data_IF_639186007693
#
_entry.id   IF_639186007693
#
_cell.length_a   1.000
_cell.length_b   1.000
_cell.length_c   1.000
_cell.angle_alpha   90.00
_cell.angle_beta   90.00
_cell.angle_gamma   90.00
#
_symmetry.space_group_name_H-M   'P 1'
#
loop_
_entity.id
_entity.type
_entity.pdbx_description
1 polymer ?
#
# COMPACT_ATOMS: atom_id res chain seq x y z
N UNK A 1 -7.83 12.72 24.56
CA UNK A 1 -8.97 11.70 25.94
C UNK A 1 -8.83 10.31 25.20
N UNK A 2 -8.90 9.51 26.15
CA UNK A 2 -9.19 7.93 25.73
C UNK A 2 -10.82 7.61 25.73
N UNK A 3 -10.98 6.99 24.67
CA UNK A 3 -12.84 6.77 24.48
C UNK A 3 -13.25 5.92 25.59
N UNK A 4 -12.36 5.10 25.85
CA UNK A 4 -12.86 3.69 26.85
C UNK A 4 -11.65 3.27 27.75
N UNK A 5 -11.72 2.38 28.66
CA UNK A 5 -10.55 1.35 29.35
C UNK A 5 -9.97 1.18 28.10
N UNK A 6 -8.34 0.73 28.19
CA UNK A 6 -7.67 0.26 27.38
C UNK A 6 -8.08 -1.46 27.41
N UNK A 7 -7.89 -1.74 25.80
CA UNK A 7 -8.82 -3.04 25.28
C UNK A 7 -10.55 -3.56 25.20
N UNK A 8 -11.08 -1.92 25.94
CA UNK A 8 -12.44 -2.50 26.11
C UNK A 8 -13.20 -2.14 24.47
N UNK A 9 -12.81 -1.27 23.71
CA UNK A 9 -13.31 -1.01 22.83
C UNK A 9 -12.33 -0.45 21.57
N UNK A 10 -12.67 -0.81 20.18
CA UNK A 10 -11.87 -0.63 18.94
C UNK A 10 -11.91 1.24 18.44
N UNK A 11 -11.45 1.55 18.52
CA UNK A 11 -11.17 3.32 17.71
C UNK A 11 -9.87 3.59 17.08
N UNK A 12 -10.55 3.73 15.55
CA UNK A 12 -9.24 3.80 14.92
C UNK A 12 -8.47 5.15 14.76
N UNK A 13 -7.44 5.60 15.28
CA UNK A 13 -6.37 6.85 15.92
C UNK A 13 -5.02 7.00 14.92
N UNK A 14 -5.52 8.02 13.89
CA UNK A 14 -3.85 8.03 14.12
C UNK A 14 -3.02 9.00 14.75
N UNK A 15 -3.86 9.23 15.60
CA UNK A 15 -2.79 9.87 16.64
C UNK A 15 -1.77 8.69 17.03
N UNK A 16 -2.44 7.57 17.06
CA UNK A 16 -1.59 6.51 18.14
C UNK A 16 -0.66 6.34 17.28
N UNK A 17 -0.77 5.74 16.14
CA UNK A 17 0.15 5.59 15.06
C UNK A 17 1.54 6.18 15.33
N UNK A 18 1.11 8.21 15.00
CA UNK A 18 1.82 9.08 15.40
C UNK A 18 2.75 8.60 16.24
N UNK A 19 1.95 8.34 17.62
CA UNK A 19 3.21 8.41 18.77
C UNK A 19 3.77 7.24 18.71
N UNK A 20 3.90 6.20 17.43
CA UNK A 20 4.59 5.12 17.85
C UNK A 20 5.90 5.41 16.96
N UNK A 21 6.32 6.59 16.11
CA UNK A 21 7.03 7.12 15.93
C UNK A 21 7.73 8.15 16.41
N UNK A 22 7.25 8.45 17.51
CA UNK A 22 7.42 9.47 19.07
C UNK A 22 8.31 8.69 19.78
N UNK A 23 7.70 7.43 20.28
CA UNK A 23 8.57 6.37 20.77
C UNK A 23 9.89 5.72 20.51
N UNK A 24 9.84 5.49 18.69
CA UNK A 24 10.94 5.52 18.43
C UNK A 24 12.23 6.12 18.30
N UNK A 25 11.59 7.29 17.94
CA UNK A 25 12.62 8.32 18.37
C UNK A 25 13.51 8.74 19.57
N UNK A 26 12.55 8.83 20.39
CA UNK A 26 12.66 8.57 22.16
C UNK A 26 13.79 7.50 22.33
N UNK A 27 13.22 6.71 21.71
CA UNK A 27 14.05 5.30 22.59
C UNK A 27 15.27 4.96 21.96
N UNK A 28 14.92 4.81 20.35
CA UNK A 28 16.18 4.77 19.83
C UNK A 28 17.59 6.35 19.81
N UNK A 29 16.93 7.10 19.99
CA UNK A 29 17.56 8.34 19.34
C UNK A 29 17.78 8.58 17.54
N UNK A 30 16.92 7.56 17.66
CA UNK A 30 17.14 7.33 15.58
C UNK A 30 15.86 7.92 14.96
N UNK A 31 15.88 8.91 14.17
CA UNK A 31 14.42 9.57 13.21
C UNK A 31 14.09 8.35 12.83
N UNK A 32 12.58 8.44 13.42
CA UNK A 32 11.66 6.83 12.92
C UNK A 32 12.32 6.26 10.88
N UNK A 33 12.05 7.13 10.16
CA UNK A 33 12.32 6.93 8.94
C UNK A 33 14.16 6.09 9.23
N UNK A 34 15.49 6.74 9.08
CA UNK A 34 16.52 6.36 10.02
C UNK A 34 16.65 5.12 10.63
N UNK A 35 16.13 4.75 11.30
CA UNK A 35 15.48 3.80 11.71
C UNK A 35 14.87 2.44 11.48
N UNK A 36 14.19 2.62 10.20
CA UNK A 36 13.24 1.81 9.42
C UNK A 36 14.83 1.76 8.49
N UNK A 37 14.89 2.59 7.36
CA UNK A 37 15.56 2.37 6.55
C UNK A 37 16.99 1.70 7.18
N UNK A 38 17.78 1.55 8.02
CA UNK A 38 18.52 0.70 8.79
C UNK A 38 18.39 -0.69 9.18
N UNK A 39 17.19 -1.10 9.51
CA UNK A 39 16.41 -2.49 10.15
C UNK A 39 15.43 -3.05 9.39
N UNK A 40 15.12 -2.45 8.28
CA UNK A 40 13.78 -3.06 7.11
C UNK A 40 13.76 -2.81 5.74
N UNK A 41 14.17 -1.68 5.48
CA UNK A 41 14.43 -1.78 4.07
C UNK A 41 15.72 -1.41 3.64
N UNK A 42 16.64 -1.11 4.04
CA UNK A 42 17.88 -1.41 3.41
C UNK A 42 18.29 -2.83 3.27
N UNK A 43 17.91 -3.46 4.03
CA UNK A 43 17.90 -5.15 4.10
C UNK A 43 16.69 -5.78 3.33
N UNK A 44 15.71 -5.12 3.00
CA UNK A 44 14.93 -5.62 1.76
C UNK A 44 15.11 -4.91 0.75
N UNK A 45 16.10 -4.45 0.52
CA UNK A 45 16.74 -3.40 -0.59
C UNK A 45 15.97 -2.80 -1.23
N UNK A 46 15.04 -1.99 -0.09
CA UNK A 46 14.07 -0.86 -0.62
C UNK A 46 14.79 0.69 -0.12
N UNK A 47 15.05 1.26 -1.32
CA UNK A 47 15.86 2.98 -1.39
C UNK A 47 14.99 3.80 -2.03
N UNK A 48 14.53 3.84 -2.60
CA UNK A 48 13.25 4.99 -2.87
C UNK A 48 12.38 5.11 -1.94
N UNK A 49 12.42 6.09 -0.47
CA UNK A 49 11.49 6.17 0.46
C UNK A 49 11.17 7.88 0.00
N UNK A 50 9.79 7.97 -0.10
CA UNK A 50 9.44 9.19 0.50
C UNK A 50 8.32 9.47 1.87
N UNK A 51 8.77 9.60 2.82
CA UNK A 51 7.99 9.77 4.22
C UNK A 51 7.93 11.74 4.08
N UNK A 52 6.68 11.94 4.88
CA UNK A 52 6.22 13.07 5.09
C UNK A 52 6.94 13.30 6.57
N UNK A 53 6.62 14.58 7.12
CA UNK A 53 7.34 15.02 8.37
C UNK A 53 6.18 15.85 8.86
N UNK A 54 6.11 15.10 10.57
CA UNK A 54 4.96 16.62 11.02
C UNK A 54 5.62 18.12 10.90
N UNK A 55 4.93 18.96 11.81
CA UNK A 55 5.85 20.36 11.76
C UNK A 55 7.00 20.13 12.59
N UNK A 56 7.05 19.07 13.67
CA UNK A 56 7.66 18.71 14.80
C UNK A 56 9.17 18.23 14.18
N UNK A 57 9.29 17.77 13.14
CA UNK A 57 10.38 16.80 12.04
C UNK A 57 10.16 15.61 12.67
N UNK A 58 9.20 14.72 13.40
CA UNK A 58 8.89 13.73 13.60
C UNK A 58 8.17 13.49 11.74
N UNK A 59 8.72 11.99 11.56
CA UNK A 59 7.99 11.23 10.24
C UNK A 59 6.84 10.67 10.52
N UNK A 60 5.67 10.72 9.86
CA UNK A 60 4.46 10.28 10.13
C UNK A 60 4.07 9.00 10.20
N UNK A 61 3.60 8.91 11.43
CA UNK A 61 3.84 7.10 11.63
C UNK A 61 2.14 6.47 11.25
N UNK A 62 1.44 7.19 10.84
CA UNK A 62 -0.08 6.50 10.27
C UNK A 62 -0.19 6.69 8.64
N UNK A 63 0.65 6.86 8.04
CA UNK A 63 0.59 7.04 6.23
C UNK A 63 1.94 8.50 6.09
N UNK A 64 1.38 8.76 4.69
CA UNK A 64 2.40 9.21 4.17
C UNK A 64 3.66 9.24 3.74
N UNK A 65 3.69 8.11 3.44
CA UNK A 65 4.88 7.30 2.96
C UNK A 65 4.62 6.42 1.77
N UNK A 66 5.45 7.12 0.57
CA UNK A 66 5.43 6.51 -0.93
C UNK A 66 6.19 5.29 -0.88
N UNK A 67 6.13 4.37 -1.31
CA UNK A 67 6.74 3.25 -1.86
C UNK A 67 6.26 2.90 -3.31
N UNK A 68 7.10 2.36 -3.96
CA UNK A 68 7.01 1.17 -4.80
C UNK A 68 6.26 0.45 -4.83
N UNK A 69 5.26 -0.05 -5.78
CA UNK A 69 4.32 -1.55 -5.29
C UNK A 69 4.97 -2.58 -5.17
N UNK A 70 6.13 -2.87 -5.37
CA UNK A 70 7.17 -4.42 -5.66
C UNK A 70 7.88 -3.83 -4.01
N UNK A 71 8.03 -2.55 -3.34
CA UNK A 71 8.92 -2.24 -2.27
C UNK A 71 7.59 -2.71 -1.28
N UNK A 72 6.31 -2.69 -1.61
CA UNK A 72 5.03 -2.72 -0.98
C UNK A 72 5.08 -4.40 -0.96
N UNK A 73 5.12 -4.93 -1.58
CA UNK A 73 4.96 -6.89 -1.85
C UNK A 73 6.26 -7.74 -1.00
N UNK A 74 7.32 -6.83 -0.90
CA UNK A 74 8.58 -7.16 -0.22
C UNK A 74 8.45 -7.23 1.33
N UNK A 75 7.46 -6.00 2.07
CA UNK A 75 6.51 -5.94 2.90
C UNK A 75 5.72 -7.07 3.81
N UNK A 76 4.93 -7.20 2.59
CA UNK A 76 4.11 -8.44 2.93
C UNK A 76 4.57 -9.69 2.95
N UNK A 77 5.61 -9.94 2.18
CA UNK A 77 6.36 -10.88 1.72
C UNK A 77 7.07 -11.57 3.30
N UNK A 78 8.01 -10.72 3.49
CA UNK A 78 8.43 -10.49 4.80
C UNK A 78 7.61 -10.90 6.09
N UNK A 79 6.32 -10.64 6.09
CA UNK A 79 5.53 -11.02 6.78
C UNK A 79 4.73 -12.64 6.81
N UNK A 80 4.71 -12.97 5.30
CA UNK A 80 4.20 -13.84 4.86
C UNK A 80 5.41 -14.92 5.44
N UNK A 81 6.19 -14.65 5.39
CA UNK A 81 7.59 -15.67 5.65
C UNK A 81 7.76 -15.15 7.29
N UNK A 82 6.89 -15.38 8.15
CA UNK A 82 7.25 -15.27 9.46
C UNK A 82 8.53 -13.95 9.73
N UNK A 83 8.60 -13.22 9.55
CA UNK A 83 9.63 -12.59 9.20
C UNK A 83 10.83 -12.52 8.82
N UNK A 84 11.16 -13.48 8.11
CA UNK A 84 12.58 -13.95 7.20
C UNK A 84 12.94 -13.16 5.55
N UNK A 85 13.77 -12.78 5.44
CA UNK A 85 14.03 -12.43 4.32
C UNK A 85 15.35 -13.14 3.69
N UNK A 86 15.08 -14.40 2.66
CA UNK A 86 16.27 -15.05 2.48
C UNK A 86 16.46 -16.01 3.81
N UNK A 87 17.37 -15.87 3.88
CA UNK A 87 18.36 -16.52 5.34
C UNK A 87 18.30 -15.50 6.45
N UNK A 88 17.98 -14.43 6.66
CA UNK A 88 17.60 -13.70 7.42
C UNK A 88 16.66 -13.76 7.85
N UNK A 89 16.49 -13.27 9.76
CA UNK A 89 15.07 -13.17 10.34
C UNK A 89 15.56 -11.58 10.61
N UNK A 90 14.73 -10.67 9.83
CA UNK A 90 14.63 -9.33 9.94
C UNK A 90 13.70 -8.68 11.22
N UNK A 91 12.70 -9.88 11.26
CA UNK A 91 11.18 -9.47 12.51
C UNK A 91 11.33 -10.59 12.85
N UNK A 92 11.29 -10.70 13.90
CA UNK A 92 10.87 -12.21 14.93
C UNK A 92 9.38 -12.24 14.54
N UNK A 93 9.65 -13.89 14.52
CA UNK A 93 8.50 -14.82 13.89
C UNK A 93 7.32 -14.58 14.96
N UNK A 94 7.70 -14.46 16.38
CA UNK A 94 6.79 -14.34 17.12
C UNK A 94 6.08 -12.71 17.29
N UNK A 95 6.93 -11.99 16.76
CA UNK A 95 6.18 -10.35 16.49
C UNK A 95 5.37 -10.91 15.68
N UNK A 96 5.78 -11.06 14.36
CA UNK A 96 4.75 -11.40 13.05
C UNK A 96 3.83 -12.20 13.64
N UNK A 97 3.29 -13.34 14.33
CA UNK A 97 2.11 -13.81 14.81
C UNK A 97 1.55 -13.15 15.59
N UNK A 98 2.14 -12.16 16.51
CA UNK A 98 2.16 -11.26 17.26
C UNK A 98 1.04 -10.12 17.06
N UNK A 99 1.79 -9.74 15.90
CA UNK A 99 0.74 -8.22 15.20
C UNK A 99 -0.33 -8.76 14.20
N UNK A 100 -0.22 -9.71 13.62
CA UNK A 100 -1.52 -10.11 12.45
C UNK A 100 -2.09 -11.20 13.10
N UNK A 101 -2.09 -11.48 14.56
CA UNK A 101 -3.60 -11.81 15.80
C UNK A 101 -4.45 -10.80 16.05
N UNK A 102 -5.75 -11.11 15.19
CA UNK A 102 -6.56 -10.04 15.71
C UNK A 102 -6.75 -9.74 17.48
N UNK A 103 -6.88 -8.75 18.09
CA UNK A 103 -6.69 -8.40 19.36
C UNK A 103 -7.90 -7.69 19.84
N UNK A 104 -8.74 -7.06 19.31
CA UNK A 104 -9.81 -6.58 19.25
C UNK A 104 -11.31 -6.56 17.81
N UNK A 105 -11.99 -6.61 18.13
CA UNK A 105 -12.77 -6.60 16.88
C UNK A 105 -13.37 -5.12 16.81
N UNK A 106 -12.92 -5.29 15.19
CA UNK A 106 -12.88 -3.59 14.69
C UNK A 106 -14.31 -3.24 13.83
N UNK A 107 -14.91 -4.56 13.17
CA UNK A 107 -16.13 -4.55 12.63
C UNK A 107 -16.22 -6.12 12.54
N UNK A 108 -17.75 -6.39 12.38
CA UNK A 108 -18.27 -7.94 11.79
C UNK A 108 -17.04 -8.18 10.95
N UNK A 109 -16.77 -9.59 11.62
CA UNK A 109 -15.81 -10.54 10.72
C UNK A 109 -14.72 -9.82 10.08
N UNK A 110 -14.31 -8.72 10.74
CA UNK A 110 -12.91 -7.96 10.46
C UNK A 110 -12.21 -7.27 12.30
N UNK A 111 -11.00 -8.03 12.63
CA UNK A 111 -10.33 -8.16 13.73
C UNK A 111 -9.07 -7.00 13.26
N UNK A 112 -8.79 -6.24 14.66
CA UNK A 112 -7.63 -5.63 14.26
C UNK A 112 -5.95 -6.21 15.28
N UNK A 113 -4.90 -6.12 14.12
CA UNK A 113 -3.72 -7.09 15.29
C UNK A 113 -2.97 -5.05 15.36
N UNK A 114 -1.82 -5.51 15.27
CA UNK A 114 -1.21 -4.29 15.50
C UNK A 114 -0.53 -3.84 14.47
N UNK A 115 -1.28 -2.67 14.09
CA UNK A 115 -1.49 -2.01 12.21
C UNK A 115 -1.99 -2.74 11.27
N UNK A 116 -2.88 -4.53 11.53
CA UNK A 116 -2.82 -4.91 10.39
C UNK A 116 -4.37 -5.34 10.92
N UNK A 117 -4.94 -5.59 9.76
CA UNK A 117 -6.80 -5.74 9.58
C UNK A 117 -6.66 -6.89 9.67
N UNK A 118 -7.03 -7.72 10.24
CA UNK A 118 -7.48 -9.36 10.45
C UNK A 118 -8.63 -10.11 10.14
N UNK A 119 -8.80 -10.64 9.43
CA UNK A 119 -10.00 -11.71 8.75
C UNK A 119 -9.71 -12.82 9.27
N UNK A 120 -11.48 -13.34 9.33
CA UNK A 120 -11.28 -15.00 10.31
C UNK A 120 -10.79 -15.53 9.68
N UNK A 121 -10.89 -16.05 8.47
CA UNK A 121 -9.99 -16.89 7.58
C UNK A 121 -8.33 -16.57 7.68
N UNK A 122 -7.89 -16.23 8.89
CA UNK A 122 -6.65 -15.65 9.04
C UNK A 122 -5.98 -14.61 8.12
N UNK A 123 -6.28 -14.50 6.96
CA UNK A 123 -5.94 -13.56 5.92
C UNK A 123 -5.02 -11.94 6.60
N UNK A 124 -4.52 -11.39 6.59
CA UNK A 124 -4.41 -9.95 6.69
C UNK A 124 -4.11 -8.48 5.62
N UNK A 125 -3.82 -7.65 6.14
CA UNK A 125 -3.77 -6.22 5.43
C UNK A 125 -3.56 -5.22 5.93
N UNK A 126 -2.88 -4.67 5.65
CA UNK A 126 -2.49 -3.31 5.51
C UNK A 126 -3.34 -2.04 4.63
N UNK A 127 -4.44 -1.72 5.26
CA UNK A 127 -4.80 -0.93 3.99
C UNK A 127 -4.84 0.69 4.40
N UNK A 128 -4.23 1.48 3.49
CA UNK A 128 -4.60 2.36 3.30
C UNK A 128 -5.29 3.12 2.69
N UNK A 129 -5.36 4.82 3.12
CA UNK A 129 -6.02 5.49 2.24
C UNK A 129 -6.42 5.61 0.52
N UNK A 130 -7.47 5.33 0.08
CA UNK A 130 -7.48 5.53 -1.57
C UNK A 130 -7.40 4.16 -2.15
N UNK A 131 -7.22 3.05 -1.93
CA UNK A 131 -7.03 2.08 -2.36
C UNK A 131 -5.57 1.27 -2.38
N UNK A 132 -5.07 1.82 -1.64
CA UNK A 132 -3.64 1.83 -0.97
C UNK A 132 -3.51 -0.09 0.15
N UNK A 133 -3.40 -1.18 -0.70
CA UNK A 133 -3.35 -2.45 0.25
C UNK A 133 -2.67 -3.35 0.01
N UNK A 134 -1.94 -4.31 1.18
CA UNK A 134 -0.82 -5.15 1.15
C UNK A 134 -2.05 -6.19 1.76
N UNK A 135 -2.08 -7.40 0.77
CA UNK A 135 -3.18 -8.31 1.16
C UNK A 135 -2.02 -9.64 1.26
N UNK A 136 -2.10 -9.76 2.82
CA UNK A 136 -1.14 -11.48 2.78
C UNK A 136 -2.29 -13.03 2.63
N UNK A 137 -2.10 -13.45 2.33
CA UNK A 137 -3.22 -14.52 2.08
C UNK A 137 -1.88 -15.97 2.18
N UNK A 138 -2.65 -16.62 3.60
CA UNK A 138 -1.40 -17.08 4.18
C UNK A 138 -1.61 -18.72 3.39
N UNK A 139 -2.64 -19.42 3.37
CA UNK A 139 -3.08 -20.50 2.87
C UNK A 139 -2.96 -20.39 1.65
N UNK A 140 -3.12 -19.08 0.70
CA UNK A 140 -2.76 -19.15 -0.31
C UNK A 140 -1.44 -19.22 -0.84
N UNK A 141 -0.25 -18.62 0.47
CA UNK A 141 1.14 -18.42 -0.08
C UNK A 141 1.35 -17.08 -0.64
N UNK A 142 0.23 -16.01 -1.07
CA UNK A 142 0.25 -15.19 -1.77
C UNK A 142 -0.28 -13.76 -1.27
N UNK A 143 1.12 -12.73 -1.69
CA UNK A 143 0.51 -11.60 -1.53
C UNK A 143 0.29 -10.25 -2.43
N UNK A 144 -0.91 -9.72 -2.37
CA UNK A 144 -1.22 -8.73 -3.43
C UNK A 144 -1.49 -7.64 -3.12
N UNK A 145 -0.95 -6.95 -4.22
CA UNK A 145 -0.50 -5.43 -3.38
C UNK A 145 -1.34 -4.45 -4.71
N UNK A 146 -2.02 -3.58 -4.12
CA UNK A 146 -2.54 -2.62 -4.43
C UNK A 146 -1.97 -0.87 -4.19
N UNK A 147 -1.95 -0.26 -5.40
CA UNK A 147 -1.97 1.72 -5.41
C UNK A 147 -2.93 1.87 -6.04
N UNK A 148 -3.65 2.53 -5.31
CA UNK A 148 -5.06 3.37 -6.24
C UNK A 148 -4.98 5.12 -5.54
N UNK A 149 -5.80 5.73 -6.32
CA UNK A 149 -6.32 7.04 -6.26
C UNK A 149 -7.73 6.98 -5.92
N UNK A 150 -8.36 6.36 -5.30
CA UNK A 150 -9.85 6.04 -5.46
C UNK A 150 -10.32 7.28 -4.64
N UNK A 151 -12.15 7.40 -4.79
CA UNK A 151 -12.54 8.39 -4.12
C UNK A 151 -12.53 7.70 -2.71
N UNK A 152 -13.26 8.72 -1.64
CA UNK A 152 -13.08 7.69 -0.06
C UNK A 152 -14.59 7.13 -0.29
N UNK A 153 -15.21 6.96 -0.77
CA UNK A 153 -16.51 6.12 -0.79
C UNK A 153 -16.00 4.17 -1.14
N UNK A 154 -15.00 4.17 -2.01
CA UNK A 154 -14.58 3.24 -3.08
C UNK A 154 -13.12 2.08 -2.33
N UNK A 155 -12.83 3.09 -0.85
CA UNK A 155 -11.59 2.59 -0.67
C UNK A 155 -11.48 0.96 -0.40
N UNK A 156 -12.64 -0.02 -0.33
CA UNK A 156 -12.86 -1.31 -0.18
C UNK A 156 -12.44 -2.22 -1.72
N UNK A 157 -12.79 -1.64 -2.88
CA UNK A 157 -12.70 -2.13 -4.14
C UNK A 157 -11.84 -2.83 -4.64
N UNK A 158 -10.32 -2.41 -4.01
CA UNK A 158 -8.80 -3.36 -4.28
C UNK A 158 -9.32 -4.71 -3.11
N UNK A 159 -10.25 -4.98 -2.21
CA UNK A 159 -10.36 -6.13 -1.50
C UNK A 159 -11.58 -6.78 -2.06
N UNK A 160 -12.62 -6.21 -2.70
CA UNK A 160 -13.47 -6.49 -3.40
C UNK A 160 -12.99 -7.67 -4.51
N UNK A 161 -12.34 -6.90 -5.48
CA UNK A 161 -11.11 -7.66 -6.60
C UNK A 161 -10.82 -8.40 -6.74
N UNK A 162 -9.89 -8.49 -5.17
CA UNK A 162 -9.11 -9.81 -4.84
C UNK A 162 -9.70 -10.87 -4.53
N UNK A 163 -11.06 -10.68 -4.29
CA UNK A 163 -12.15 -11.87 -3.44
C UNK A 163 -12.97 -12.57 -4.77
N UNK A 164 -12.99 -11.27 -6.06
CA UNK A 164 -14.03 -11.73 -6.96
C UNK A 164 -12.87 -12.69 -8.22
N UNK A 165 -11.60 -12.26 -8.42
CA UNK A 165 -10.96 -12.38 -9.63
C UNK A 165 -9.51 -13.35 -9.00
N UNK A 166 -9.05 -12.47 -7.88
CA UNK A 166 -7.63 -13.13 -7.79
C UNK A 166 -8.14 -14.15 -7.22
N UNK A 167 -8.29 -14.10 -5.64
CA UNK A 167 -8.31 -15.52 -5.16
C UNK A 167 -9.09 -16.52 -5.74
N UNK A 168 -9.83 -16.63 -6.86
CA UNK A 168 -10.49 -17.80 -7.16
C UNK A 168 -9.80 -18.36 -8.56
N UNK A 169 -8.54 -17.22 -8.98
CA UNK A 169 -7.54 -17.60 -10.12
C UNK A 169 -6.71 -18.68 -9.53
N UNK A 170 -6.52 -18.58 -7.68
CA UNK A 170 -5.51 -19.42 -7.36
C UNK A 170 -5.58 -21.05 -7.47
N UNK A 171 -4.99 -21.76 -7.82
CA UNK A 171 -5.08 -23.19 -8.47
C UNK A 171 -4.47 -23.94 -7.40
N UNK A 172 -3.38 -23.86 -6.55
CA UNK A 172 -2.24 -24.13 -6.15
C UNK A 172 -1.52 -22.85 -5.38
N UNK A 173 -1.21 -23.25 -4.15
CA UNK A 173 -0.35 -22.81 -3.08
C UNK A 173 1.01 -22.80 -3.30
N UNK A 174 1.39 -23.55 -4.55
CA UNK A 174 3.12 -23.57 -5.00
C UNK A 174 3.22 -22.62 -6.44
N UNK A 175 4.34 -22.76 -6.48
CA UNK A 175 4.88 -21.64 -7.73
C UNK A 175 4.08 -22.42 -9.06
N UNK A 176 3.29 -21.47 -9.56
CA UNK A 176 2.93 -21.63 -10.73
C UNK A 176 4.02 -21.97 -12.06
N UNK A 177 3.99 -22.70 -12.79
CA UNK A 177 5.12 -23.03 -13.94
C UNK A 177 5.17 -22.07 -14.75
N UNK A 178 6.44 -21.58 -14.95
CA UNK A 178 6.83 -20.58 -16.04
C UNK A 178 5.74 -20.40 -17.07
N UNK A 179 5.25 -19.55 -17.51
CA UNK A 179 4.70 -19.14 -18.89
C UNK A 179 5.34 -18.13 -19.26
N UNK A 180 6.42 -18.54 -20.37
CA UNK A 180 7.22 -16.97 -21.15
C UNK A 180 6.46 -16.23 -21.94
N UNK A 181 5.08 -16.89 -22.47
CA UNK A 181 4.40 -15.94 -23.36
C UNK A 181 3.63 -14.92 -22.41
N UNK A 182 2.94 -15.24 -21.29
CA UNK A 182 2.32 -14.62 -20.67
C UNK A 182 2.74 -13.68 -19.90
N UNK A 183 4.32 -13.66 -19.52
CA UNK A 183 4.80 -13.08 -19.17
C UNK A 183 5.25 -12.14 -19.87
N UNK A 184 5.84 -11.78 -21.11
CA UNK A 184 6.17 -11.07 -21.67
C UNK A 184 5.20 -10.38 -22.22
N UNK A 185 3.50 -10.63 -22.20
CA UNK A 185 2.01 -10.06 -22.61
C UNK A 185 2.09 -9.35 -21.24
N UNK A 186 2.44 -9.70 -20.30
CA UNK A 186 1.99 -8.57 -18.61
C UNK A 186 3.36 -8.01 -19.04
N UNK A 187 4.38 -7.98 -18.95
CA UNK A 187 5.36 -7.13 -19.45
C UNK A 187 5.14 -5.94 -19.86
N UNK A 188 4.73 -6.33 -21.05
CA UNK A 188 4.32 -5.39 -22.69
C UNK A 188 3.43 -4.33 -21.91
N UNK A 189 2.34 -5.14 -20.95
CA UNK A 189 0.86 -4.53 -20.66
C UNK A 189 1.08 -3.26 -19.56
N UNK A 190 2.16 -3.81 -18.67
CA UNK A 190 2.74 -3.43 -17.20
C UNK A 190 3.34 -1.71 -18.26
N UNK A 191 4.34 -2.01 -18.80
CA UNK A 191 4.77 -0.63 -19.78
C UNK A 191 4.26 0.38 -20.34
N UNK A 192 3.08 -0.31 -21.21
CA UNK A 192 1.99 0.41 -21.87
C UNK A 192 1.63 1.04 -20.96
N UNK A 193 1.31 0.85 -19.60
CA UNK A 193 0.40 1.51 -18.88
C UNK A 193 1.18 2.50 -17.71
N UNK A 194 3.02 2.15 -17.99
CA UNK A 194 3.72 3.02 -17.25
C UNK A 194 3.31 4.44 -17.22
N UNK A 195 3.73 5.09 -15.92
CA UNK A 195 4.02 6.68 -16.20
C UNK A 195 5.53 7.11 -15.83
N UNK A 196 5.34 8.00 -16.99
CA UNK A 196 6.57 8.38 -17.20
C UNK A 196 6.68 10.12 -16.40
N UNK A 197 7.44 10.06 -15.83
CA UNK A 197 8.00 11.59 -14.78
C UNK A 197 9.16 12.49 -15.92
N UNK A 198 8.47 13.37 -16.45
CA UNK A 198 9.44 14.05 -17.27
C UNK A 198 9.27 15.79 -16.53
N UNK A 199 10.01 16.32 -16.28
CA UNK A 199 10.43 17.65 -15.89
C UNK A 199 9.04 17.74 -14.66
N UNK A 200 8.96 16.87 -14.20
CA UNK A 200 8.09 17.00 -12.77
C UNK A 200 6.57 17.31 -13.03
N UNK A 201 6.28 16.50 -14.91
CA UNK A 201 5.05 16.06 -14.62
C UNK A 201 4.71 14.75 -15.07
N UNK A 202 3.78 14.18 -14.73
CA UNK A 202 3.06 12.65 -15.45
C UNK A 202 2.22 12.55 -16.76
N UNK A 203 2.71 12.34 -17.49
CA UNK A 203 2.27 11.96 -18.68
C UNK A 203 1.28 10.49 -18.62
N UNK A 204 -0.04 10.38 -19.17
CA UNK A 204 -0.44 8.90 -19.11
C UNK A 204 -0.56 9.19 -21.04
N UNK A 205 0.30 7.90 -20.83
CA UNK A 205 -0.10 7.43 -22.41
C UNK A 205 -1.04 7.69 -23.25
N UNK A 206 -0.92 8.30 -24.56
CA UNK A 206 -2.52 8.28 -25.29
C UNK A 206 -3.40 7.25 -25.94
N UNK A 207 -2.71 5.85 -25.42
CA UNK A 207 -3.35 4.93 -26.22
C UNK A 207 -4.29 3.67 -25.58
N UNK A 208 -5.03 4.02 -24.65
CA UNK A 208 -6.68 3.26 -24.26
C UNK A 208 -6.97 4.60 -23.75
N UNK A 209 -7.74 5.14 -24.28
CA UNK A 209 -8.69 6.40 -23.85
C UNK A 209 -8.78 6.84 -22.85
N UNK A 210 -7.34 6.91 -21.54
CA UNK A 210 -7.62 7.70 -20.53
C UNK A 210 -7.61 9.58 -21.17
N UNK A 211 -8.07 10.13 -20.25
CA UNK A 211 -8.37 11.36 -20.48
C UNK A 211 -7.00 11.94 -21.54
N UNK A 212 -7.14 13.11 -22.65
CA UNK A 212 -6.43 13.27 -23.34
C UNK A 212 -5.15 14.18 -22.86
N UNK A 213 -5.77 14.86 -21.70
CA UNK A 213 -4.56 15.78 -21.26
C UNK A 213 -4.69 16.03 -19.60
N UNK A 214 -4.55 14.83 -19.11
CA UNK A 214 -4.25 14.60 -17.67
C UNK A 214 -2.72 14.75 -17.32
N UNK A 215 -2.86 16.11 -16.50
CA UNK A 215 -1.11 16.27 -16.37
C UNK A 215 -1.19 16.53 -14.82
N UNK A 216 -0.57 15.12 -14.30
CA UNK A 216 -0.13 15.81 -12.57
C UNK A 216 1.18 16.16 -12.81
N UNK A 217 1.34 17.56 -11.66
CA UNK A 217 2.54 17.98 -11.36
C UNK A 217 2.73 17.65 -10.05
N UNK A 218 4.06 17.57 -10.05
CA UNK A 218 4.69 17.02 -8.30
C UNK A 218 5.37 18.21 -8.09
N UNK A 219 4.91 19.19 -7.19
CA UNK A 219 5.36 20.46 -6.57
C UNK A 219 6.28 20.45 -5.40
N UNK A 220 7.65 21.06 -5.18
CA UNK A 220 8.51 21.00 -4.47
C UNK A 220 7.99 20.24 -2.87
N UNK A 221 6.53 21.13 -2.44
CA UNK A 221 6.00 20.68 -1.43
C UNK A 221 4.94 19.80 -1.93
N UNK A 222 4.99 18.25 -1.22
CA UNK A 222 3.91 17.32 -1.48
C UNK A 222 2.88 17.44 -2.10
N UNK A 223 2.59 18.52 -2.81
CA UNK A 223 0.85 18.17 -3.36
C UNK A 223 0.78 18.01 -4.02
N UNK A 224 0.42 17.18 -4.64
CA UNK A 224 -0.23 16.76 -5.75
C UNK A 224 -0.92 17.71 -6.37
N UNK A 225 -1.21 18.54 -7.41
CA UNK A 225 -1.82 19.07 -8.05
C UNK A 225 -2.85 18.20 -9.28
N UNK A 226 -3.63 18.00 -9.77
CA UNK A 226 -4.29 17.03 -10.87
C UNK A 226 -5.00 18.24 -11.59
N UNK A 227 -4.91 18.41 -12.37
CA UNK A 227 -5.75 19.42 -13.25
C UNK A 227 -6.40 18.61 -14.44
N UNK A 228 -7.81 17.95 -14.11
CA UNK A 228 -8.59 17.74 -15.34
C UNK A 228 -9.56 18.76 -16.17
N UNK A 229 -10.11 17.84 -17.45
CA UNK A 229 -10.50 18.46 -18.02
C UNK A 229 -11.96 18.02 -17.77
N UNK A 230 -12.80 18.38 -17.30
CA UNK A 230 -14.00 18.17 -16.82
C UNK A 230 -15.02 18.93 -17.73
N UNK A 231 -14.92 18.60 -19.14
CA UNK A 231 -15.84 19.23 -19.56
C UNK A 231 -15.13 20.04 -20.64
N UNK A 232 -15.61 21.59 -20.82
CA UNK A 232 -14.86 22.85 -21.05
C UNK A 232 -14.35 23.24 -20.49
N UNK A 233 -14.10 23.40 -18.97
CA UNK A 233 -13.68 23.78 -17.87
C UNK A 233 -12.57 23.33 -17.09
N UNK A 234 -11.86 23.52 -16.98
CA UNK A 234 -10.10 23.27 -16.04
C UNK A 234 -10.62 23.80 -14.71
N UNK A 235 -10.24 22.47 -13.93
CA UNK A 235 -10.54 22.69 -12.66
C UNK A 235 -9.20 21.79 -11.82
N UNK A 236 -8.79 23.09 -10.90
CA UNK A 236 -7.25 22.98 -9.91
C UNK A 236 -7.78 22.39 -8.95
N UNK A 237 -7.42 21.67 -7.91
CA UNK A 237 -7.31 21.00 -6.62
C UNK A 237 -6.37 21.49 -6.11
N UNK A 238 -6.53 22.78 -4.87
CA UNK A 238 -5.27 23.05 -4.89
C UNK A 238 -5.26 23.02 -2.83
N UNK A 239 -5.72 22.03 -2.24
CA UNK A 239 -6.14 21.70 -0.94
C UNK A 239 -5.81 20.07 -0.60
N UNK A 240 -5.31 19.45 0.41
CA UNK A 240 -5.21 18.59 0.98
C UNK A 240 -6.56 18.11 1.69
N UNK A 241 -7.21 17.59 1.29
CA UNK A 241 -8.88 16.91 1.90
C UNK A 241 -10.12 17.13 1.01
N UNK A 242 -9.84 17.80 0.05
CA UNK A 242 -10.77 17.91 -1.12
C UNK A 242 -11.14 16.76 -1.79
N UNK A 243 -11.86 16.25 -2.19
CA UNK A 243 -12.16 14.51 -2.31
C UNK A 243 -12.39 15.27 -4.04
N UNK A 244 -11.79 14.83 -5.08
CA UNK A 244 -12.50 15.58 -6.24
C UNK A 244 -13.31 14.07 -6.39
N UNK A 245 -14.54 14.52 -7.02
CA UNK A 245 -15.12 13.52 -8.10
C UNK A 245 -15.14 13.27 -9.57
N UNK A 246 -13.91 12.06 -9.10
CA UNK A 246 -13.76 11.67 -10.62
C UNK A 246 -14.86 10.68 -11.17
N UNK A 247 -15.35 11.39 -12.66
CA UNK A 247 -15.65 10.59 -13.30
C UNK A 247 -14.72 9.83 -13.96
N UNK A 248 -14.28 8.63 -13.15
CA UNK A 248 -13.82 7.11 -13.90
C UNK A 248 -14.27 6.91 -14.95
N UNK A 249 -13.35 6.65 -16.40
CA UNK A 249 -14.48 5.54 -17.57
C UNK A 249 -14.94 4.45 -16.78
N UNK A 250 -15.75 3.87 -17.50
CA UNK A 250 -16.04 2.88 -16.94
C UNK A 250 -15.06 1.25 -16.82
N UNK A 251 -13.76 1.95 -17.69
CA UNK A 251 -12.72 0.51 -17.48
C UNK A 251 -11.38 1.17 -16.47
N UNK A 252 -11.32 0.93 -15.53
CA UNK A 252 -9.75 1.41 -15.08
C UNK A 252 -9.28 0.06 -14.99
N UNK A 253 -8.48 -0.15 -15.41
CA UNK A 253 -7.34 -1.66 -15.57
C UNK A 253 -6.40 -1.69 -14.17
N UNK A 254 -7.06 -2.26 -13.48
CA UNK A 254 -5.81 -2.03 -12.55
C UNK A 254 -4.57 -3.14 -12.51
N UNK A 255 -3.20 -2.87 -12.34
CA UNK A 255 -2.29 -3.44 -12.17
C UNK A 255 -1.97 -4.05 -10.73
N UNK A 256 -2.34 -5.47 -10.55
CA UNK A 256 -1.95 -6.49 -9.43
C UNK A 256 -0.67 -7.50 -9.77
N UNK A 257 0.10 -6.49 -8.30
CA UNK A 257 1.18 -7.68 -8.93
C UNK A 257 1.25 -8.80 -7.96
N UNK A 258 1.31 -9.91 -8.33
CA UNK A 258 1.06 -11.37 -7.56
C UNK A 258 2.76 -11.92 -7.17
N UNK A 259 3.09 -11.88 -6.05
CA UNK A 259 4.25 -12.70 -6.02
C UNK A 259 4.77 -13.81 -5.29
N UNK A 260 5.00 -14.90 -5.98
CA UNK A 260 5.17 -16.18 -5.71
C UNK A 260 6.25 -16.52 -4.39
N UNK A 261 7.06 -15.84 -5.55
CA UNK A 261 9.11 -16.41 -4.86
C UNK A 261 9.64 -15.28 -4.94
N UNK A 262 10.92 -15.38 -3.56
CA UNK A 262 11.67 -13.76 -4.17
C UNK A 262 12.59 -14.00 -4.72
N UNK A 263 13.18 -15.16 -5.48
CA UNK A 263 14.32 -15.39 -5.77
C UNK A 263 14.68 -14.54 -7.20
N UNK A 264 13.65 -13.44 -7.36
CA UNK A 264 14.01 -12.10 -8.36
C UNK A 264 13.54 -10.93 -7.59
N UNK A 265 13.55 -10.84 -6.37
CA UNK A 265 13.55 -9.40 -5.89
C UNK A 265 14.64 -8.46 -5.55
#
# INVERSE_FOLDING_TARGET
PMVGPPGSKFEYCNGLSYLLSVIINTTTKMKTREFAEKNLFTPLGISEIDWEKSPQGIDVGYGRMWLKPHDMAKIGWLYLNKGRWGTKQLVSSSWVEKSTRGHIEAKPALQYGYQWWVNDDGNYSAIGYSGQYIIVATEMNMVVVFTGGLPGGQTSLPFELTMKYIFPAVVSSNSVPENKKEAKRLDTLVKSISITFQDGFVWLSKEEGMAKDGVFRRTKTPKFMFEYPIGSKKQSVTSPGQIMRMNIPKRVEFAANVITKPEKL
#
